data_IF_608098707197
#
_entry.id   IF_608098707197
#
_cell.length_a   1.000
_cell.length_b   1.000
_cell.length_c   1.000
_cell.angle_alpha   90.00
_cell.angle_beta   90.00
_cell.angle_gamma   90.00
#
_symmetry.space_group_name_H-M   'P 1'
#
loop_
_entity.id
_entity.type
_entity.pdbx_description
1 polymer ?
#
# COMPACT_ATOMS: atom_id res chain seq x y z
N UNK A 1 -14.31 1.66 -5.42
CA UNK A 1 -14.11 2.53 -3.86
C UNK A 1 -13.21 1.68 -3.47
N UNK A 2 -11.72 1.15 -3.51
CA UNK A 2 -10.81 0.85 -3.06
C UNK A 2 -9.54 1.83 -2.60
N UNK A 3 -9.03 1.68 -1.43
CA UNK A 3 -8.36 2.60 -0.71
C UNK A 3 -6.91 2.56 -1.24
N UNK A 4 -5.94 3.16 -1.41
CA UNK A 4 -4.51 3.04 -1.53
C UNK A 4 -3.99 3.77 -0.31
N UNK A 5 -3.53 3.32 0.64
CA UNK A 5 -2.38 3.51 1.02
C UNK A 5 -1.07 3.64 0.99
N UNK A 6 -0.10 4.97 0.10
CA UNK A 6 0.86 5.20 0.14
C UNK A 6 1.90 5.08 1.35
N UNK A 7 2.83 4.68 1.24
CA UNK A 7 4.13 4.76 2.43
C UNK A 7 3.76 4.05 3.59
N UNK A 8 2.77 3.20 3.37
CA UNK A 8 2.31 2.39 4.62
C UNK A 8 3.38 1.51 5.52
N UNK A 9 4.36 1.28 4.99
CA UNK A 9 5.67 1.12 5.81
C UNK A 9 6.26 2.01 6.80
N UNK A 10 5.80 3.25 6.54
CA UNK A 10 6.17 4.66 7.28
C UNK A 10 5.68 4.90 8.87
N UNK A 11 6.35 5.68 9.25
CA UNK A 11 6.18 5.74 11.06
C UNK A 11 4.67 5.94 11.37
N UNK A 12 3.59 6.53 10.49
CA UNK A 12 2.29 6.75 10.90
C UNK A 12 1.67 5.57 10.18
N UNK A 13 2.07 5.42 8.75
CA UNK A 13 1.44 4.67 7.21
C UNK A 13 1.47 3.44 7.88
N UNK A 14 2.57 2.61 8.97
CA UNK A 14 2.31 1.53 9.09
C UNK A 14 1.20 1.58 10.44
N UNK A 15 1.05 2.41 11.29
CA UNK A 15 -0.08 2.26 12.53
C UNK A 15 -1.66 2.30 11.77
N UNK A 16 -1.46 3.66 10.54
CA UNK A 16 -3.08 3.33 9.71
C UNK A 16 -3.52 2.35 9.22
N UNK A 17 -2.35 1.37 8.72
CA UNK A 17 -2.53 -0.14 7.68
C UNK A 17 -3.01 -1.11 9.08
N UNK A 18 -1.99 -1.28 10.50
CA UNK A 18 -2.40 -1.76 11.32
C UNK A 18 -4.13 -1.51 11.97
N UNK A 19 -4.54 -0.31 11.71
CA UNK A 19 -5.60 0.17 12.52
C UNK A 19 -7.12 -0.43 11.34
N UNK A 20 -6.59 0.31 10.01
CA UNK A 20 -7.29 -0.31 9.36
C UNK A 20 -8.16 -1.63 8.73
N UNK A 21 -6.65 -2.37 8.82
CA UNK A 21 -7.06 -3.61 8.92
C UNK A 21 -7.80 -4.77 10.34
N UNK A 22 -7.56 -3.98 11.42
CA UNK A 22 -8.12 -4.38 12.60
C UNK A 22 -9.34 -4.49 12.71
N UNK A 23 -9.84 -3.18 11.46
CA UNK A 23 -11.32 -2.20 11.27
C UNK A 23 -12.03 -3.50 10.46
N UNK A 24 -11.38 -4.02 9.98
CA UNK A 24 -11.50 -5.05 8.59
C UNK A 24 -12.18 -3.80 7.38
N UNK A 25 -11.54 -2.76 7.12
CA UNK A 25 -11.41 -2.30 5.66
C UNK A 25 -10.91 -2.44 4.77
N UNK A 26 -11.80 -2.75 3.63
CA UNK A 26 -10.98 -3.00 2.58
C UNK A 26 -9.97 -1.68 1.67
N UNK A 27 -9.27 -1.77 1.78
CA UNK A 27 -7.57 -1.48 1.32
C UNK A 27 -6.35 -2.08 0.82
N UNK A 28 -5.63 -0.98 0.09
CA UNK A 28 -4.43 -2.32 -0.35
C UNK A 28 -3.05 -0.94 0.11
N UNK A 29 -2.08 -1.62 0.25
CA UNK A 29 -0.90 -1.04 1.14
C UNK A 29 0.48 -1.12 0.30
N UNK A 30 0.90 0.23 -0.27
CA UNK A 30 1.73 0.45 -1.13
C UNK A 30 3.50 0.59 -0.63
N UNK A 31 3.96 0.01 -0.62
CA UNK A 31 5.11 0.19 -0.15
C UNK A 31 6.31 0.03 -1.15
N UNK A 32 7.88 0.13 -0.56
CA UNK A 32 8.56 0.49 -1.83
C UNK A 32 9.62 -0.76 -2.09
N UNK A 33 9.55 -1.46 -1.37
CA UNK A 33 10.48 -2.59 -1.04
C UNK A 33 9.59 -4.21 -1.32
N UNK A 34 9.73 -4.82 -2.12
CA UNK A 34 9.76 -6.33 -2.39
C UNK A 34 9.13 -7.13 -0.76
N UNK A 35 10.24 -6.69 -0.28
CA UNK A 35 10.50 -7.80 1.69
C UNK A 35 9.46 -7.07 2.44
N UNK A 36 8.71 -5.90 2.33
CA UNK A 36 7.40 -4.90 2.79
C UNK A 36 6.47 -5.21 2.40
N UNK A 37 6.35 -5.89 0.91
CA UNK A 37 4.71 -6.42 0.55
C UNK A 37 4.98 -7.60 1.08
N UNK A 38 5.57 -8.53 0.93
CA UNK A 38 5.91 -10.01 1.45
C UNK A 38 5.46 -10.07 3.31
N UNK A 39 6.00 -8.74 4.45
CA UNK A 39 5.58 -9.01 5.40
C UNK A 39 4.80 -8.47 5.71
N UNK A 40 3.62 -7.32 4.88
CA UNK A 40 2.09 -7.05 4.88
C UNK A 40 1.28 -8.38 4.21
N UNK A 41 1.64 -9.13 3.40
CA UNK A 41 0.93 -10.27 2.98
C UNK A 41 0.68 -11.19 4.22
N UNK A 42 1.79 -11.51 5.12
CA UNK A 42 1.97 -12.45 5.91
C UNK A 42 1.36 -12.06 6.97
N UNK A 43 0.48 -10.80 6.75
CA UNK A 43 -0.41 -10.33 8.09
C UNK A 43 -1.53 -10.39 7.11
N UNK A 44 -1.88 -10.57 6.19
CA UNK A 44 -2.91 -11.11 5.66
C UNK A 44 -3.42 -9.33 4.73
N UNK A 45 -2.67 -8.24 4.71
CA UNK A 45 -3.01 -7.52 4.12
C UNK A 45 -2.16 -7.23 3.19
N UNK A 46 -3.58 -6.95 1.86
CA UNK A 46 -3.43 -6.81 0.59
C UNK A 46 -2.16 -5.52 0.64
N UNK A 47 -1.00 -5.46 -0.32
CA UNK A 47 0.07 -4.44 -0.51
C UNK A 47 0.37 -4.77 -2.06
N UNK A 48 0.88 -3.73 -2.30
CA UNK A 48 1.78 -3.51 -3.73
C UNK A 48 2.84 -2.86 -3.68
N UNK A 49 4.38 -3.11 -4.65
CA UNK A 49 5.10 -2.03 -5.09
C UNK A 49 5.02 -0.96 -5.55
N UNK A 50 5.33 0.32 -4.71
CA UNK A 50 5.00 1.40 -5.09
C UNK A 50 6.50 1.98 -4.52
N UNK A 51 7.00 2.64 -5.58
CA UNK A 51 8.49 3.24 -5.20
C UNK A 51 7.85 4.50 -6.02
N UNK A 52 7.64 5.37 -5.24
CA UNK A 52 7.26 7.09 -6.31
C UNK A 52 8.42 7.51 -6.72
N UNK A 53 9.64 7.56 -6.00
CA UNK A 53 10.87 8.13 -6.52
C UNK A 53 11.15 7.44 -7.82
N UNK A 54 11.12 6.43 -7.95
CA UNK A 54 11.78 4.99 -9.13
C UNK A 54 10.88 5.03 -10.29
N UNK A 55 9.52 5.39 -10.19
CA UNK A 55 8.25 4.97 -11.12
C UNK A 55 8.00 6.15 -11.94
N UNK A 56 7.93 5.90 -12.74
CA UNK A 56 7.15 7.13 -13.99
C UNK A 56 6.24 7.38 -13.41
N UNK A 57 5.74 8.88 -14.03
CA UNK A 57 4.26 9.31 -13.77
C UNK A 57 3.00 8.59 -14.63
N UNK A 58 3.74 7.38 -15.86
CA UNK A 58 2.50 6.78 -16.79
C UNK A 58 2.48 5.55 -15.53
N UNK A 59 3.46 4.66 -14.96
CA UNK A 59 3.70 3.64 -14.05
C UNK A 59 2.66 3.96 -12.57
N UNK A 60 2.46 5.00 -12.19
CA UNK A 60 1.69 5.88 -11.48
C UNK A 60 0.47 5.92 -11.53
N UNK A 61 0.16 6.22 -12.78
CA UNK A 61 -1.21 6.86 -13.18
C UNK A 61 -1.90 5.00 -13.56
N UNK A 62 -1.45 4.33 -14.39
CA UNK A 62 -1.25 3.11 -14.07
C UNK A 62 -2.09 2.31 -13.18
N UNK A 63 -1.27 2.41 -12.14
CA UNK A 63 -1.52 1.82 -10.55
C UNK A 63 -2.50 2.31 -10.12
N UNK A 64 -2.59 3.76 -10.16
CA UNK A 64 -3.76 4.50 -9.66
C UNK A 64 -5.38 4.47 -10.18
N UNK A 65 -5.24 3.86 -11.25
CA UNK A 65 -6.71 4.37 -12.15
C UNK A 65 -7.64 3.36 -11.49
N UNK A 66 -7.20 1.83 -10.80
CA UNK A 66 -8.24 0.73 -9.73
C UNK A 66 -8.84 1.03 -8.71
N UNK A 67 -8.13 2.63 -8.33
CA UNK A 67 -8.29 3.41 -6.81
C UNK A 67 -9.29 4.68 -6.91
N UNK A 68 -10.02 4.89 -6.17
CA UNK A 68 -10.70 5.81 -5.96
C UNK A 68 -10.05 7.11 -5.23
#
# INVERSE_FOLDING_TARGET
MSILVIGANGGVGSKLVSQLNEEHVDFTAGVRKEDQVKELENKGIKAILIDVEKNSINDLKNIFTDYD
#
